data_IF_473886139144
#
_entry.id   IF_473886139144
#
_cell.length_a   1.000
_cell.length_b   1.000
_cell.length_c   1.000
_cell.angle_alpha   90.00
_cell.angle_beta   90.00
_cell.angle_gamma   90.00
#
_symmetry.space_group_name_H-M   'P 1'
#
loop_
_entity.id
_entity.type
_entity.pdbx_description
1 polymer ?
#
# COMPACT_ATOMS: atom_id res chain seq x y z
N UNK A 1 9.71 8.84 21.28
CA UNK A 1 11.47 9.34 21.48
C UNK A 1 12.04 9.33 20.70
N UNK A 2 13.20 9.47 20.41
CA UNK A 2 14.19 9.88 19.76
C UNK A 2 15.55 9.77 19.86
N UNK A 3 16.85 9.53 19.28
CA UNK A 3 17.77 10.28 19.33
C UNK A 3 18.02 11.85 20.20
N UNK A 4 18.24 12.32 20.84
CA UNK A 4 18.72 13.95 21.59
C UNK A 4 19.23 14.49 20.59
N UNK A 5 18.51 15.34 20.78
CA UNK A 5 18.78 16.46 19.32
C UNK A 5 20.36 17.33 19.75
N UNK A 6 20.45 17.24 20.69
CA UNK A 6 21.99 17.87 20.66
C UNK A 6 22.63 16.96 21.91
N UNK A 7 23.90 16.45 21.97
CA UNK A 7 24.22 15.88 22.82
C UNK A 7 25.14 16.69 24.03
N UNK A 8 24.90 16.43 25.20
CA UNK A 8 25.98 17.45 25.80
C UNK A 8 25.29 18.63 26.13
N UNK A 9 25.88 19.53 26.95
CA UNK A 9 25.67 20.78 26.86
C UNK A 9 26.57 21.97 26.41
N UNK A 10 27.58 21.48 26.07
CA UNK A 10 28.59 21.85 25.52
C UNK A 10 28.87 21.51 24.11
N UNK A 11 29.10 22.45 22.78
CA UNK A 11 29.63 22.20 21.40
C UNK A 11 30.30 21.51 21.64
N UNK A 12 31.34 21.08 21.91
CA UNK A 12 32.63 19.96 22.19
C UNK A 12 31.49 18.33 22.34
N UNK A 13 31.00 18.61 22.97
CA UNK A 13 30.15 16.96 23.39
C UNK A 13 29.47 17.06 22.15
N UNK A 14 28.47 17.78 21.76
CA UNK A 14 28.17 17.48 20.67
C UNK A 14 28.44 17.03 18.98
N UNK A 15 30.05 17.76 18.49
CA UNK A 15 30.87 17.14 18.03
C UNK A 15 31.36 15.30 18.36
N UNK A 16 31.14 15.20 19.59
CA UNK A 16 31.55 13.37 19.55
C UNK A 16 30.11 12.76 19.24
N UNK A 17 29.19 13.34 18.57
CA UNK A 17 27.74 12.58 18.47
C UNK A 17 27.99 11.18 17.74
N UNK A 18 28.75 11.15 16.32
CA UNK A 18 29.15 10.32 15.42
C UNK A 18 29.87 8.99 16.61
N UNK A 19 30.87 9.24 17.37
CA UNK A 19 31.71 8.50 17.89
C UNK A 19 30.95 7.96 19.13
N UNK A 20 29.98 8.77 20.04
CA UNK A 20 29.60 7.95 21.16
C UNK A 20 28.66 7.00 20.55
N UNK A 21 27.55 7.85 19.23
CA UNK A 21 26.94 6.24 18.79
C UNK A 21 27.93 5.28 18.25
N UNK A 22 28.51 5.36 17.70
CA UNK A 22 29.38 4.63 17.30
C UNK A 22 29.79 3.45 18.00
N UNK A 23 30.47 4.41 19.15
CA UNK A 23 30.54 3.17 20.67
C UNK A 23 30.01 2.46 21.19
N UNK A 24 28.09 2.92 21.37
CA UNK A 24 27.09 2.80 21.56
C UNK A 24 26.76 0.99 20.78
N UNK A 25 26.84 0.84 19.55
CA UNK A 25 26.16 0.05 18.80
C UNK A 25 27.47 -0.75 18.99
N UNK A 26 28.71 -0.63 18.89
CA UNK A 26 29.79 -1.40 18.57
C UNK A 26 29.60 -2.39 20.14
N UNK A 27 29.53 -1.63 21.16
CA UNK A 27 28.72 -2.18 22.64
C UNK A 27 28.42 -3.58 22.83
N UNK A 28 27.01 -2.55 22.01
CA UNK A 28 26.03 -3.75 22.29
C UNK A 28 25.93 -5.05 21.29
N UNK A 29 26.87 -5.15 20.23
CA UNK A 29 27.23 -6.15 19.45
C UNK A 29 28.20 -7.25 20.27
N UNK A 30 29.37 -6.65 21.59
CA UNK A 30 30.15 -7.05 21.65
C UNK A 30 29.33 -8.28 22.90
N UNK A 31 27.96 -7.87 23.38
CA UNK A 31 27.49 -8.76 23.76
C UNK A 31 26.66 -9.78 23.07
N UNK A 32 26.94 -9.95 21.53
CA UNK A 32 26.40 -10.40 21.02
C UNK A 32 26.83 -12.63 20.78
N UNK A 33 26.11 -13.39 20.85
CA UNK A 33 26.87 -14.95 21.30
C UNK A 33 27.44 -15.41 20.36
N UNK A 34 28.99 -15.69 20.45
CA UNK A 34 29.89 -15.96 19.32
C UNK A 34 29.02 -17.32 18.27
N UNK A 35 28.42 -17.06 17.74
CA UNK A 35 28.25 -17.74 16.43
C UNK A 35 28.90 -18.00 15.53
N UNK A 36 29.91 -19.54 15.85
CA UNK A 36 30.79 -19.94 14.74
C UNK A 36 31.73 -19.63 13.65
N UNK A 37 31.76 -17.59 13.49
CA UNK A 37 32.28 -17.58 12.78
C UNK A 37 33.70 -16.37 13.60
N UNK A 38 34.78 -16.87 12.95
CA UNK A 38 35.99 -16.56 13.50
C UNK A 38 35.72 -14.89 12.75
N UNK A 39 35.24 -13.79 13.84
CA UNK A 39 35.34 -12.29 13.43
C UNK A 39 36.78 -11.76 13.35
N UNK A 40 37.42 -11.46 12.05
CA UNK A 40 38.49 -10.57 11.98
C UNK A 40 38.50 -9.50 13.19
N UNK A 41 39.23 -9.36 14.14
CA UNK A 41 39.14 -8.15 14.89
C UNK A 41 40.20 -7.33 14.45
N UNK A 42 40.61 -6.99 13.14
CA UNK A 42 40.93 -5.89 12.51
C UNK A 42 39.38 -5.50 11.77
N UNK A 43 38.68 -5.88 11.59
CA UNK A 43 36.98 -4.97 10.54
C UNK A 43 36.26 -4.44 11.92
N UNK A 44 36.00 -3.34 11.68
CA UNK A 44 35.57 -2.22 12.47
C UNK A 44 33.70 -3.03 12.45
N UNK A 45 33.05 -3.28 13.41
CA UNK A 45 31.56 -3.17 13.55
C UNK A 45 30.92 -2.26 12.80
N UNK A 46 30.71 -1.24 12.86
CA UNK A 46 30.61 -0.24 12.67
C UNK A 46 31.27 0.81 11.33
N UNK A 47 31.00 0.24 10.19
CA UNK A 47 31.96 0.89 9.43
C UNK A 47 31.37 2.80 9.58
N UNK A 48 30.16 3.32 9.44
CA UNK A 48 29.80 4.70 9.58
C UNK A 48 28.61 5.04 9.96
N UNK A 49 28.79 6.12 10.41
CA UNK A 49 27.51 6.91 11.29
C UNK A 49 27.14 7.91 10.42
N UNK A 50 26.54 8.22 9.62
CA UNK A 50 25.91 9.13 9.47
C UNK A 50 24.93 9.95 9.71
N UNK A 51 24.27 11.78 10.67
CA UNK A 51 23.68 11.92 11.05
C UNK A 51 22.96 12.97 9.93
N UNK A 52 21.35 12.53 10.26
CA UNK A 52 20.46 13.86 9.53
C UNK A 52 20.33 14.76 10.64
N UNK A 53 20.27 15.80 10.13
CA UNK A 53 20.27 17.26 11.07
C UNK A 53 18.83 18.00 10.52
N UNK A 54 19.01 18.34 11.36
CA UNK A 54 17.56 19.97 11.24
C UNK A 54 18.06 20.87 10.37
N UNK A 55 17.78 20.96 9.26
CA UNK A 55 17.81 22.20 8.17
C UNK A 55 16.81 23.24 8.14
N UNK A 56 15.66 22.87 9.56
CA UNK A 56 14.96 23.78 9.80
C UNK A 56 14.05 24.28 8.07
N UNK A 57 13.77 23.24 7.41
CA UNK A 57 13.16 23.12 6.53
C UNK A 57 13.64 23.77 5.27
N UNK A 58 15.35 24.04 5.17
CA UNK A 58 15.72 24.99 4.19
C UNK A 58 15.81 23.89 2.77
N UNK A 59 15.79 22.48 3.04
CA UNK A 59 15.74 21.82 1.96
C UNK A 59 14.42 21.61 1.11
N UNK A 60 13.03 21.90 1.59
CA UNK A 60 12.06 21.93 1.46
C UNK A 60 11.93 23.44 0.65
N UNK A 61 12.26 24.15 1.06
CA UNK A 61 12.33 26.03 0.66
C UNK A 61 13.22 25.94 -0.47
N UNK A 62 14.47 24.98 -1.03
CA UNK A 62 15.25 24.98 -1.66
C UNK A 62 14.34 24.54 -3.41
N UNK A 63 13.56 23.37 -2.67
CA UNK A 63 13.01 22.34 -3.45
C UNK A 63 11.78 23.27 -4.23
N UNK A 64 11.18 23.81 -3.41
CA UNK A 64 10.60 25.03 -3.84
C UNK A 64 10.82 26.36 -4.41
N UNK A 65 12.11 26.78 -3.99
CA UNK A 65 12.64 27.57 -5.28
C UNK A 65 12.82 27.11 -6.63
N UNK A 66 13.13 25.86 -6.60
CA UNK A 66 13.56 25.39 -8.08
C UNK A 66 12.22 25.38 -9.13
N UNK A 67 10.60 24.79 -8.26
CA UNK A 67 9.82 25.12 -8.62
C UNK A 67 9.01 26.40 -9.11
N UNK A 68 9.50 27.29 -8.41
CA UNK A 68 9.14 28.97 -8.51
C UNK A 68 10.23 29.44 -9.88
N UNK A 69 11.79 28.67 -9.97
CA UNK A 69 12.15 29.38 -11.07
C UNK A 69 11.64 28.56 -12.78
N UNK A 70 11.74 27.99 -12.30
CA UNK A 70 10.69 27.38 -13.75
C UNK A 70 9.62 27.81 -13.82
N UNK A 71 8.53 28.24 -13.26
CA UNK A 71 7.26 28.63 -13.40
C UNK A 71 7.89 30.18 -13.52
N UNK A 72 8.71 30.89 -12.78
CA UNK A 72 9.19 32.28 -13.55
C UNK A 72 9.48 32.23 -14.98
N UNK A 73 10.31 31.02 -14.87
CA UNK A 73 10.81 31.02 -16.90
C UNK A 73 9.61 30.98 -17.93
N UNK A 74 8.97 30.18 -17.79
CA UNK A 74 8.14 30.03 -18.55
C UNK A 74 6.72 31.16 -18.50
N UNK A 75 6.42 31.71 -17.20
CA UNK A 75 5.52 32.68 -17.77
C UNK A 75 6.20 34.31 -18.32
N UNK A 76 7.64 34.19 -18.02
CA UNK A 76 8.79 35.20 -18.41
C UNK A 76 8.62 35.09 -20.14
N UNK A 77 8.77 33.90 -20.60
CA UNK A 77 8.39 33.58 -22.01
C UNK A 77 7.04 33.98 -22.41
N UNK A 78 5.89 33.62 -21.85
CA UNK A 78 4.71 34.30 -22.09
C UNK A 78 4.39 35.83 -22.30
N UNK A 79 5.13 36.14 -21.33
CA UNK A 79 5.41 37.72 -21.24
C UNK A 79 5.62 38.61 -22.60
N UNK A 80 6.99 37.93 -23.27
CA UNK A 80 7.67 38.45 -24.51
C UNK A 80 6.73 37.75 -25.78
N UNK A 81 5.82 36.54 -25.27
CA UNK A 81 5.26 36.31 -26.82
C UNK A 81 3.81 37.07 -27.01
N UNK A 82 3.09 37.44 -25.22
CA UNK A 82 2.09 38.63 -25.37
C UNK A 82 2.48 39.77 -26.22
N UNK A 83 3.78 39.99 -25.88
CA UNK A 83 4.57 41.31 -26.81
C UNK A 83 4.41 41.64 -27.97
N UNK A 84 4.78 40.53 -28.53
CA UNK A 84 4.61 39.96 -29.92
C UNK A 84 3.96 40.44 -30.65
N UNK A 85 2.63 39.65 -30.31
CA UNK A 85 1.31 39.84 -30.35
C UNK A 85 0.38 41.00 -30.67
N UNK A 86 0.88 41.83 -29.88
CA UNK A 86 0.57 43.33 -29.16
C UNK A 86 -0.62 43.47 -28.41
N UNK A 87 -0.44 42.26 -27.84
CA UNK A 87 -1.48 41.92 -26.27
C UNK A 87 -1.47 42.68 -24.77
N UNK A 88 -1.00 43.89 -24.79
CA UNK A 88 -0.37 44.25 -24.28
C UNK A 88 -1.01 44.51 -22.83
N UNK A 89 -2.11 44.55 -22.64
CA UNK A 89 -3.01 44.39 -21.23
C UNK A 89 -2.14 43.41 -20.56
N UNK A 90 -2.84 41.80 -21.38
CA UNK A 90 -2.23 40.80 -20.68
C UNK A 90 -0.57 40.21 -20.75
N UNK A 91 -0.20 40.76 -21.30
CA UNK A 91 1.21 40.94 -21.02
C UNK A 91 1.37 42.02 -19.40
N UNK A 92 1.38 42.67 -19.47
CA UNK A 92 1.33 43.94 -17.96
C UNK A 92 0.64 43.05 -16.86
N UNK A 93 -0.56 41.92 -17.37
CA UNK A 93 -1.03 41.46 -15.84
C UNK A 93 -0.11 40.42 -15.59
N UNK A 94 0.60 39.83 -16.50
CA UNK A 94 1.17 38.66 -16.28
C UNK A 94 2.98 38.97 -15.93
N UNK A 95 3.10 40.15 -15.78
CA UNK A 95 4.45 41.09 -15.58
C UNK A 95 4.66 40.90 -14.01
N UNK A 96 2.89 41.44 -13.48
CA UNK A 96 2.83 41.78 -12.19
C UNK A 96 3.12 40.20 -11.02
N UNK A 97 2.80 39.34 -12.20
CA UNK A 97 2.84 37.83 -11.39
C UNK A 97 4.22 37.59 -11.45
N UNK A 98 5.16 37.74 -12.61
CA UNK A 98 6.31 37.54 -12.69
C UNK A 98 6.75 38.06 -11.45
N UNK A 99 7.16 39.76 -11.39
CA UNK A 99 7.48 40.44 -10.23
C UNK A 99 7.01 39.68 -8.77
N UNK A 100 6.33 38.92 -8.35
CA UNK A 100 5.31 38.51 -7.32
C UNK A 100 6.44 37.73 -7.22
N UNK A 101 6.47 36.44 -8.14
CA UNK A 101 7.37 35.50 -8.12
C UNK A 101 9.29 35.75 -7.66
N UNK A 102 9.77 36.50 -8.08
CA UNK A 102 10.61 37.32 -7.82
C UNK A 102 11.01 37.56 -6.65
N UNK A 103 10.19 38.50 -6.29
CA UNK A 103 9.44 38.88 -4.93
C UNK A 103 9.88 37.66 -3.82
N UNK A 104 9.04 36.46 -4.04
CA UNK A 104 8.75 34.85 -2.90
C UNK A 104 10.34 34.43 -3.09
N UNK A 105 11.07 34.35 -4.77
CA UNK A 105 12.35 33.76 -4.44
C UNK A 105 13.26 34.32 -3.62
N UNK A 106 13.41 35.60 -4.08
CA UNK A 106 14.64 36.65 -2.88
C UNK A 106 14.09 36.35 -1.23
N UNK A 107 12.75 36.28 -1.19
CA UNK A 107 12.31 35.50 0.34
C UNK A 107 12.78 34.48 0.50
N UNK A 108 12.88 33.79 -0.32
CA UNK A 108 13.17 32.05 0.00
C UNK A 108 15.00 31.88 0.00
N UNK A 109 15.56 33.09 -0.75
CA UNK A 109 17.34 33.04 -1.24
C UNK A 109 17.49 33.27 0.06
N UNK A 110 16.90 34.72 0.92
CA UNK A 110 16.99 34.89 2.33
C UNK A 110 17.15 33.97 3.05
N UNK A 111 15.88 32.96 3.31
CA UNK A 111 15.88 32.24 4.23
C UNK A 111 16.59 31.05 4.31
N UNK A 112 17.34 30.72 2.92
CA UNK A 112 18.69 29.64 2.88
C UNK A 112 19.84 30.24 3.09
N UNK A 113 19.43 31.31 2.71
CA UNK A 113 20.95 31.45 2.83
C UNK A 113 21.49 32.27 4.51
N UNK A 114 20.49 32.35 5.25
CA UNK A 114 20.28 32.61 6.71
C UNK A 114 20.81 31.23 7.54
N UNK A 115 20.66 30.12 6.67
CA UNK A 115 20.51 28.66 6.96
C UNK A 115 22.70 28.08 6.39
N UNK A 116 22.63 28.65 5.38
CA UNK A 116 23.86 28.46 4.84
C UNK A 116 24.63 28.89 5.94
N UNK A 117 24.95 29.90 7.04
CA UNK A 117 25.82 30.44 7.61
C UNK A 117 25.86 29.80 8.71
N UNK A 118 25.09 28.87 9.43
CA UNK A 118 24.98 28.04 10.11
C UNK A 118 26.19 26.35 9.81
N UNK A 119 27.21 26.23 10.86
CA UNK A 119 27.92 25.06 10.66
C UNK A 119 27.22 23.81 10.97
N UNK A 120 27.48 22.91 10.42
CA UNK A 120 26.66 21.92 10.31
C UNK A 120 26.62 20.90 11.49
N UNK A 121 27.80 21.13 12.53
CA UNK A 121 28.14 20.61 13.36
C UNK A 121 27.31 21.67 14.92
N UNK A 122 26.51 22.71 14.41
CA UNK A 122 25.75 23.57 15.36
C UNK A 122 24.49 22.76 15.41
N UNK A 123 24.18 22.02 14.36
CA UNK A 123 22.75 22.04 13.87
C UNK A 123 21.99 20.41 15.03
N UNK A 124 21.06 20.43 15.35
CA UNK A 124 20.21 19.28 15.79
C UNK A 124 20.04 18.19 14.90
N UNK A 125 20.76 16.61 15.40
CA UNK A 125 20.33 15.69 15.02
C UNK A 125 18.85 15.54 15.32
N UNK A 126 18.86 15.77 13.92
CA UNK A 126 16.97 14.63 13.83
C UNK A 126 16.85 12.91 13.36
N UNK A 127 17.59 12.76 13.21
CA UNK A 127 17.81 10.89 12.92
C UNK A 127 19.37 10.41 12.32
N UNK A 128 20.17 9.29 12.53
CA UNK A 128 21.01 9.15 12.09
C UNK A 128 20.77 7.65 11.73
N UNK A 129 21.84 7.38 10.26
CA UNK A 129 21.51 5.95 9.65
C UNK A 129 23.22 5.41 9.74
N UNK A 130 23.02 4.37 10.65
CA UNK A 130 24.54 3.78 11.13
C UNK A 130 24.62 2.04 10.09
N UNK A 131 25.66 2.11 9.47
CA UNK A 131 26.26 1.40 8.62
C UNK A 131 27.21 0.60 8.81
N UNK A 132 26.47 -1.00 9.24
CA UNK A 132 27.35 -2.05 10.12
C UNK A 132 28.66 -2.83 9.20
N UNK A 133 29.44 -3.64 8.95
CA UNK A 133 30.51 -4.36 7.79
C UNK A 133 29.33 -5.56 7.74
N UNK A 134 28.84 -6.04 8.43
CA UNK A 134 27.93 -7.72 8.43
C UNK A 134 26.43 -7.06 8.32
N UNK A 135 25.82 -8.20 7.55
CA UNK A 135 24.00 -8.02 7.75
C UNK A 135 24.23 -8.68 9.25
N UNK A 136 24.82 -10.01 9.45
CA UNK A 136 24.51 -10.20 10.96
C UNK A 136 24.20 -9.35 11.75
N UNK A 137 25.26 -8.47 12.09
CA UNK A 137 25.29 -7.32 13.33
C UNK A 137 24.02 -6.01 13.05
N UNK A 138 23.60 -6.17 11.65
CA UNK A 138 22.52 -5.39 11.23
C UNK A 138 21.42 -6.06 12.07
N UNK A 139 20.84 -7.69 11.43
CA UNK A 139 19.95 -8.07 11.88
C UNK A 139 19.64 -8.32 13.29
N UNK A 140 21.51 -8.45 14.27
CA UNK A 140 20.45 -8.51 15.60
C UNK A 140 20.59 -7.58 16.01
N UNK A 141 20.67 -5.86 15.89
CA UNK A 141 20.35 -4.75 16.50
C UNK A 141 18.93 -4.80 15.89
N UNK A 142 18.55 -4.87 14.83
CA UNK A 142 17.07 -4.55 15.06
C UNK A 142 16.14 -5.49 15.48
N UNK A 143 16.75 -6.84 15.96
CA UNK A 143 16.01 -7.51 16.78
C UNK A 143 16.10 -7.55 18.00
N UNK A 144 17.18 -6.53 18.80
CA UNK A 144 17.32 -6.37 19.75
C UNK A 144 16.58 -5.17 20.42
N UNK A 145 16.03 -3.93 19.13
CA UNK A 145 15.27 -3.26 19.27
C UNK A 145 13.85 -3.66 18.57
N UNK A 146 13.24 -4.40 18.24
CA UNK A 146 12.29 -4.80 18.10
C UNK A 146 10.85 -4.49 18.94
N UNK A 147 10.98 -3.87 20.08
CA UNK A 147 10.27 -3.98 20.85
C UNK A 147 10.21 -2.10 21.42
N UNK A 148 10.63 -1.46 20.82
CA UNK A 148 11.33 0.19 20.74
C UNK A 148 9.81 0.75 20.25
N UNK A 149 9.27 0.20 19.03
CA UNK A 149 8.47 0.94 18.48
C UNK A 149 7.39 1.09 18.49
N UNK A 150 6.88 0.12 19.21
CA UNK A 150 5.45 -0.10 19.87
C UNK A 150 4.57 -0.02 20.68
N UNK A 151 4.02 0.81 20.37
CA UNK A 151 2.83 1.43 21.77
C UNK A 151 2.27 0.08 22.03
N UNK A 152 1.63 -0.64 21.32
CA UNK A 152 0.67 -1.81 21.80
C UNK A 152 1.41 -3.15 22.71
N UNK A 153 2.59 -3.04 22.73
CA UNK A 153 3.53 -4.34 23.69
C UNK A 153 2.95 -2.91 25.01
N UNK A 154 3.13 -1.72 25.31
CA UNK A 154 3.12 -1.27 26.91
C UNK A 154 1.38 -1.60 27.06
N UNK A 155 0.88 -1.94 26.59
CA UNK A 155 -0.68 -2.28 27.10
C UNK A 155 -0.58 -3.61 27.42
N UNK A 156 0.07 -4.97 27.07
CA UNK A 156 0.02 -6.27 27.01
C UNK A 156 0.83 -6.24 28.14
N UNK A 157 1.98 -5.66 28.28
CA UNK A 157 2.60 -5.70 29.89
C UNK A 157 1.88 -4.95 30.98
N UNK A 158 1.45 -4.20 30.73
CA UNK A 158 0.43 -3.71 32.20
C UNK A 158 -0.50 -4.61 32.06
N UNK A 159 -1.60 -5.10 31.05
CA UNK A 159 -1.96 -6.42 31.42
C UNK A 159 -1.69 -7.35 32.31
N UNK A 160 -0.55 -7.57 31.69
CA UNK A 160 0.30 -8.60 32.05
C UNK A 160 0.62 -8.67 33.68
N UNK A 161 0.98 -7.33 33.98
CA UNK A 161 1.51 -6.81 35.53
C UNK A 161 0.17 -6.63 36.03
N UNK A 162 -1.41 -6.41 35.94
CA UNK A 162 -2.53 -6.06 36.54
C UNK A 162 -3.30 -7.87 36.23
N UNK A 163 -2.72 -8.68 35.98
CA UNK A 163 -3.19 -10.25 36.68
C UNK A 163 -1.99 -10.56 37.51
N UNK A 164 -1.07 -9.74 37.66
CA UNK A 164 -0.02 -10.48 38.62
C UNK A 164 -0.19 -9.51 39.94
N UNK A 165 -1.08 -8.37 39.98
CA UNK A 165 -1.37 -7.47 41.43
C UNK A 165 -2.68 -8.15 42.52
N UNK A 166 -3.53 -9.53 42.34
CA UNK A 166 -4.04 -10.41 42.85
C UNK A 166 -2.94 -10.93 44.56
N UNK A 167 -2.04 -10.74 44.30
CA UNK A 167 -1.16 -11.08 45.17
C UNK A 167 0.02 -10.94 46.33
N UNK A 168 -0.51 -9.41 45.91
CA UNK A 168 0.50 -8.64 47.10
C UNK A 168 0.30 -6.81 48.11
N UNK A 169 0.35 -7.17 49.01
CA UNK A 169 -0.07 -6.15 50.16
C UNK A 169 -0.35 -5.02 50.27
N UNK A 170 -1.30 -4.42 50.55
CA UNK A 170 -1.74 -3.02 50.18
C UNK A 170 -0.85 -2.40 51.43
N UNK A 171 0.11 -2.31 51.76
CA UNK A 171 0.66 -1.21 52.51
C UNK A 171 2.07 -0.75 52.70
N UNK A 172 2.04 -0.27 51.13
CA UNK A 172 3.29 0.71 50.82
C UNK A 172 2.37 1.80 50.07
N UNK A 173 2.72 2.86 50.85
CA UNK A 173 2.57 4.56 50.76
C UNK A 173 1.83 4.91 48.86
N UNK A 174 1.64 6.56 49.57
CA UNK A 174 1.04 6.77 48.24
C UNK A 174 1.88 7.94 47.25
N UNK A 175 2.29 6.66 46.26
CA UNK A 175 3.29 7.06 45.12
C UNK A 175 2.65 6.88 44.28
N UNK A 176 2.51 7.80 42.83
CA UNK A 176 1.46 7.85 41.77
C UNK A 176 1.98 6.61 41.18
N UNK A 177 1.37 5.28 40.97
CA UNK A 177 2.34 4.39 40.34
C UNK A 177 2.26 4.64 38.62
N UNK A 178 1.28 5.18 37.69
CA UNK A 178 1.05 5.45 36.74
C UNK A 178 2.27 6.27 35.73
N UNK A 179 3.23 6.47 36.23
CA UNK A 179 4.62 7.57 35.47
C UNK A 179 5.52 6.12 34.99
N UNK A 180 5.53 5.23 35.86
CA UNK A 180 7.25 4.39 35.87
C UNK A 180 6.95 3.54 34.34
N UNK A 181 5.72 2.97 33.69
CA UNK A 181 5.59 2.33 32.51
C UNK A 181 6.11 2.86 31.46
N UNK A 182 7.01 4.07 30.81
CA UNK A 182 7.35 5.28 29.76
C UNK A 182 8.23 4.37 29.10
N UNK A 183 9.33 3.69 30.05
CA UNK A 183 10.41 3.69 29.89
C UNK A 183 10.97 2.03 30.06
N UNK A 184 10.17 1.01 29.31
CA UNK A 184 10.52 -0.69 29.39
C UNK A 184 11.88 -1.13 28.76
N UNK A 185 12.66 0.35 28.30
CA UNK A 185 13.69 -0.49 27.52
C UNK A 185 14.70 -0.48 28.39
N UNK A 186 15.58 -1.67 28.40
CA UNK A 186 16.76 -1.71 29.29
C UNK A 186 17.86 -0.71 28.98
N UNK A 187 18.30 -0.40 30.31
CA UNK A 187 19.26 0.89 30.27
C UNK A 187 19.89 0.63 29.11
N UNK A 188 20.99 -0.43 28.55
CA UNK A 188 21.96 -0.89 27.70
C UNK A 188 21.45 -0.54 26.46
N UNK A 189 20.21 -0.37 25.75
CA UNK A 189 19.49 0.27 24.83
C UNK A 189 19.21 1.32 24.76
N UNK A 190 19.60 1.98 25.90
CA UNK A 190 19.30 3.85 25.79
C UNK A 190 20.51 3.89 25.34
N UNK A 191 20.28 5.33 24.47
CA UNK A 191 21.49 6.10 24.24
C UNK A 191 21.24 7.76 25.06
N UNK A 192 22.60 7.58 26.05
CA UNK A 192 22.57 8.81 27.03
C UNK A 192 21.21 9.24 27.42
N UNK A 193 20.50 7.87 28.12
CA UNK A 193 19.67 7.33 28.79
C UNK A 193 18.77 7.88 28.61
N UNK A 194 17.91 8.57 26.73
CA UNK A 194 17.20 7.96 26.18
C UNK A 194 17.02 6.91 25.21
N UNK A 195 15.88 6.62 25.05
CA UNK A 195 15.23 5.12 24.70
C UNK A 195 15.18 5.87 23.03
N UNK A 196 16.16 4.94 22.67
CA UNK A 196 16.34 5.07 21.26
C UNK A 196 15.31 3.94 19.81
N UNK A 197 14.47 4.65 19.08
CA UNK A 197 13.81 3.75 18.05
C UNK A 197 14.83 3.47 16.41
N UNK A 198 14.97 2.26 16.64
CA UNK A 198 15.72 1.53 15.61
C UNK A 198 15.32 0.94 14.47
N UNK A 199 15.12 1.39 13.43
CA UNK A 199 14.36 0.53 11.90
C UNK A 199 15.37 0.81 11.08
N UNK A 200 14.79 -0.76 10.01
CA UNK A 200 15.58 -0.61 8.69
C UNK A 200 15.61 0.71 8.04
N UNK A 201 16.85 1.14 7.74
CA UNK A 201 16.86 2.15 6.57
C UNK A 201 16.25 1.95 5.36
N UNK A 202 15.62 2.99 4.79
CA UNK A 202 14.65 2.97 3.15
C UNK A 202 16.30 2.94 2.35
N UNK A 203 16.01 2.47 1.12
CA UNK A 203 16.86 2.55 0.32
C UNK A 203 17.21 4.33 -0.50
N UNK A 204 18.56 5.00 -0.76
CA UNK A 204 18.65 6.52 -0.37
C UNK A 204 17.61 6.35 -1.69
N UNK A 205 17.44 5.97 -2.82
CA UNK A 205 16.52 6.56 -3.81
C UNK A 205 15.35 6.78 -3.29
N UNK A 206 14.73 6.03 -2.37
CA UNK A 206 13.18 6.32 -1.53
C UNK A 206 13.45 6.88 -0.12
N UNK A 207 14.44 7.49 0.04
CA UNK A 207 14.44 8.65 1.23
C UNK A 207 13.72 9.84 0.90
N UNK A 208 12.56 10.34 1.09
CA UNK A 208 12.23 11.56 1.24
C UNK A 208 12.60 12.82 1.89
N UNK A 209 14.00 13.23 1.76
CA UNK A 209 14.99 14.26 2.86
C UNK A 209 14.07 15.47 3.03
N UNK A 210 12.82 15.67 2.11
CA UNK A 210 12.09 16.63 2.64
C UNK A 210 11.35 16.84 4.08
N UNK A 211 11.03 15.22 4.33
CA UNK A 211 10.42 14.48 5.38
C UNK A 211 10.74 14.66 6.67
N UNK A 212 12.14 14.40 6.26
CA UNK A 212 13.51 13.87 7.38
C UNK A 212 13.25 14.91 8.53
N UNK A 213 13.23 16.55 8.05
CA UNK A 213 13.46 17.66 9.01
C UNK A 213 12.49 18.11 9.75
N UNK A 214 11.29 16.90 10.10
CA UNK A 214 10.33 17.59 10.71
C UNK A 214 10.32 16.58 11.97
N UNK A 215 9.93 18.20 13.23
CA UNK A 215 10.12 17.80 14.68
C UNK A 215 9.00 16.52 14.98
N UNK A 216 9.13 16.05 15.60
CA UNK A 216 8.34 14.87 15.85
C UNK A 216 6.99 15.57 16.66
N UNK A 217 6.59 16.38 17.06
CA UNK A 217 5.27 17.23 17.13
C UNK A 217 4.71 17.47 16.39
N UNK A 218 5.30 17.58 15.19
CA UNK A 218 4.78 18.71 13.87
C UNK A 218 4.26 17.46 13.57
N UNK A 219 5.23 16.28 13.48
CA UNK A 219 4.78 14.69 12.66
C UNK A 219 3.35 14.49 13.10
N UNK A 220 3.43 14.13 15.17
CA UNK A 220 2.32 13.65 15.15
C UNK A 220 1.10 14.55 14.90
N UNK A 221 1.08 16.06 14.83
CA UNK A 221 0.12 17.08 14.47
C UNK A 221 -0.25 16.69 12.60
N UNK A 222 0.56 16.26 12.34
CA UNK A 222 0.38 16.45 10.50
C UNK A 222 -0.61 14.82 10.52
N UNK A 223 -0.04 13.89 11.40
CA UNK A 223 -0.70 12.80 11.19
C UNK A 223 -2.03 12.80 11.49
N UNK A 224 -2.45 13.82 12.80
CA UNK A 224 -3.90 13.90 13.01
C UNK A 224 -5.00 14.90 12.55
N UNK A 225 -4.15 15.70 11.83
CA UNK A 225 -4.96 16.55 10.96
C UNK A 225 -5.31 15.81 9.94
N UNK A 226 -4.66 15.15 9.62
CA UNK A 226 -4.70 14.21 8.17
C UNK A 226 -5.61 13.30 8.32
N UNK A 227 -5.84 12.52 9.35
CA UNK A 227 -6.72 11.39 9.95
C UNK A 227 -7.81 11.66 10.13
N UNK A 228 -8.20 13.16 10.94
CA UNK A 228 -9.41 14.13 10.87
C UNK A 228 -10.26 14.98 9.72
N UNK A 229 -8.92 14.92 8.61
CA UNK A 229 -9.60 15.16 7.35
C UNK A 229 -10.04 14.14 6.31
N UNK A 230 -9.70 13.17 7.08
CA UNK A 230 -9.70 11.61 5.89
C UNK A 230 -11.37 11.02 6.33
N UNK A 231 -11.44 11.58 7.83
CA UNK A 231 -12.41 11.08 8.93
C UNK A 231 -13.41 12.03 8.19
N UNK A 232 -13.60 13.23 7.84
CA UNK A 232 -14.59 13.97 7.42
C UNK A 232 -14.74 13.58 5.77
N UNK A 233 -14.41 13.35 4.85
CA UNK A 233 -14.15 12.77 3.91
C UNK A 233 -15.15 11.79 3.63
N UNK A 234 -14.83 10.72 4.63
CA UNK A 234 -15.43 9.46 4.77
C UNK A 234 -17.11 9.87 5.13
N UNK A 235 -17.17 10.76 5.93
CA UNK A 235 -18.53 11.43 6.46
C UNK A 235 -19.49 12.10 5.22
N UNK A 236 -18.72 12.76 4.52
CA UNK A 236 -19.52 13.36 3.48
C UNK A 236 -19.55 12.67 2.37
N UNK A 237 -18.78 11.55 2.40
CA UNK A 237 -18.95 9.97 1.20
C UNK A 237 -20.41 9.37 1.88
N UNK A 238 -20.27 9.09 2.82
CA UNK A 238 -21.54 8.56 3.52
C UNK A 238 -22.92 9.41 3.32
N UNK A 239 -22.55 10.31 3.65
CA UNK A 239 -23.76 11.64 3.20
C UNK A 239 -24.43 11.71 1.95
N UNK A 240 -23.13 11.56 1.20
CA UNK A 240 -23.50 11.65 -0.65
C UNK A 240 -24.24 10.64 -0.71
N UNK A 241 -23.81 9.25 -0.32
CA UNK A 241 -24.62 8.08 -0.90
C UNK A 241 -25.68 8.13 -0.70
N UNK A 242 -26.08 8.80 1.02
CA UNK A 242 -27.60 8.57 1.44
C UNK A 242 -28.39 9.07 0.40
N UNK A 243 -27.73 10.97 0.28
CA UNK A 243 -28.99 11.75 -0.37
C UNK A 243 -28.73 11.26 -2.04
N UNK A 244 -27.70 10.35 -2.46
CA UNK A 244 -28.67 9.64 -3.98
C UNK A 244 -29.09 8.17 -3.46
N UNK A 245 -29.34 7.79 -2.45
CA UNK A 245 -30.66 7.08 -1.94
C UNK A 245 -31.87 7.54 -2.10
N UNK A 246 -31.90 8.72 -1.50
CA UNK A 246 -33.28 9.44 -0.73
C UNK A 246 -33.78 10.11 -2.93
N UNK A 247 -32.72 10.50 -2.95
CA UNK A 247 -33.31 11.55 -4.20
C UNK A 247 -33.59 10.48 -5.36
N UNK A 248 -33.55 9.50 -5.13
CA UNK A 248 -34.14 8.48 -5.86
C UNK A 248 -33.64 8.46 -7.14
N UNK A 249 -32.65 9.05 -7.58
CA UNK A 249 -31.76 9.16 -9.07
C UNK A 249 -32.54 7.57 -9.48
N UNK A 250 -33.08 7.76 -10.39
CA UNK A 250 -33.50 6.46 -10.68
C UNK A 250 -32.60 5.81 -11.49
N UNK A 251 -32.02 4.49 -10.87
CA UNK A 251 -31.12 4.08 -12.12
C UNK A 251 -32.17 3.70 -13.03
N UNK A 252 -31.95 4.78 -14.00
CA UNK A 252 -31.71 4.44 -15.73
C UNK A 252 -30.58 3.09 -15.20
N UNK A 253 -31.19 2.09 -15.25
CA UNK A 253 -30.47 0.81 -15.67
C UNK A 253 -29.67 1.34 -16.93
N UNK A 254 -28.60 1.88 -17.38
CA UNK A 254 -28.10 2.35 -18.18
C UNK A 254 -28.46 1.62 -19.67
N UNK A 255 -29.14 2.52 -20.68
CA UNK A 255 -30.26 1.75 -21.05
C UNK A 255 -29.72 0.74 -21.85
N UNK A 256 -30.58 -0.92 -21.74
CA UNK A 256 -29.73 -2.21 -21.56
C UNK A 256 -30.48 -2.01 -23.43
N UNK A 257 -29.58 -1.83 -24.39
CA UNK A 257 -30.18 -1.00 -25.09
C UNK A 257 -30.26 -2.42 -26.61
N UNK A 258 -31.12 -3.00 -26.29
CA UNK A 258 -31.79 -4.07 -26.79
C UNK A 258 -30.55 -5.06 -26.87
N UNK A 259 -29.57 -5.05 -25.77
CA UNK A 259 -28.38 -6.43 -26.00
C UNK A 259 -29.14 -7.58 -25.17
N UNK A 260 -29.20 -8.16 -25.48
CA UNK A 260 -29.64 -9.70 -25.29
C UNK A 260 -28.95 -10.59 -24.25
N UNK A 261 -29.33 -10.70 -22.84
CA UNK A 261 -28.23 -10.74 -21.71
C UNK A 261 -28.29 -12.20 -21.65
N UNK A 262 -26.90 -12.89 -22.12
CA UNK A 262 -26.75 -14.12 -22.10
C UNK A 262 -26.61 -14.94 -21.14
N UNK A 263 -27.35 -15.85 -20.88
CA UNK A 263 -26.79 -16.89 -19.58
C UNK A 263 -26.43 -17.63 -19.58
N UNK A 264 -24.88 -17.99 -19.84
CA UNK A 264 -24.12 -19.15 -20.10
C UNK A 264 -24.62 -19.86 -19.60
N UNK A 265 -25.43 -21.18 -19.31
CA UNK A 265 -25.12 -22.44 -18.35
C UNK A 265 -24.36 -23.41 -19.53
N UNK A 266 -23.56 -24.30 -18.10
CA UNK A 266 -22.41 -24.80 -18.80
C UNK A 266 -23.32 -26.16 -18.90
N UNK A 267 -23.25 -26.36 -20.19
CA UNK A 267 -23.76 -27.93 -20.73
C UNK A 267 -23.16 -29.16 -20.21
N UNK A 268 -22.42 -29.41 -19.56
CA UNK A 268 -21.85 -30.54 -18.75
C UNK A 268 -23.44 -31.10 -18.59
N UNK A 269 -24.12 -31.89 -19.35
CA UNK A 269 -24.85 -33.13 -19.52
C UNK A 269 -25.67 -33.45 -18.12
N UNK A 270 -27.09 -33.37 -18.23
CA UNK A 270 -28.11 -33.77 -17.35
C UNK A 270 -28.02 -35.63 -17.53
N UNK A 271 -27.36 -36.87 -17.31
CA UNK A 271 -27.54 -37.72 -17.26
C UNK A 271 -28.54 -38.24 -16.23
N UNK A 272 -29.95 -38.21 -16.13
CA UNK A 272 -31.52 -37.93 -15.38
C UNK A 272 -31.69 -37.29 -15.13
N UNK A 273 -33.00 -37.23 -15.32
CA UNK A 273 -34.70 -36.50 -14.53
C UNK A 273 -34.26 -35.13 -14.67
N UNK A 274 -34.05 -34.34 -16.06
CA UNK A 274 -34.38 -33.44 -16.93
C UNK A 274 -34.84 -32.16 -15.75
N UNK A 275 -33.48 -31.64 -14.06
CA UNK A 275 -34.17 -30.66 -13.43
C UNK A 275 -32.97 -29.75 -14.41
N UNK A 276 -32.55 -28.87 -14.09
CA UNK A 276 -31.28 -28.03 -14.02
C UNK A 276 -31.17 -27.61 -12.59
N UNK A 277 -30.65 -28.10 -11.74
CA UNK A 277 -29.22 -27.16 -10.86
C UNK A 277 -28.71 -26.27 -11.36
N UNK A 278 -29.70 -25.39 -11.01
CA UNK A 278 -28.86 -23.29 -11.04
C UNK A 278 -27.61 -23.36 -9.66
N UNK A 279 -26.60 -23.93 -9.98
CA UNK A 279 -25.47 -24.00 -8.95
C UNK A 279 -24.57 -22.93 -9.50
N UNK A 280 -24.60 -22.21 -10.60
CA UNK A 280 -23.67 -21.24 -10.98
C UNK A 280 -24.04 -20.32 -11.76
N UNK A 281 -24.64 -19.58 -11.87
CA UNK A 281 -24.93 -18.22 -12.64
C UNK A 281 -23.86 -17.26 -12.18
N UNK A 282 -22.86 -17.30 -13.35
CA UNK A 282 -22.06 -16.19 -13.73
C UNK A 282 -22.50 -15.08 -14.49
N UNK A 283 -22.83 -13.85 -14.24
CA UNK A 283 -23.49 -13.20 -14.99
C UNK A 283 -22.19 -11.79 -15.53
N UNK A 284 -22.21 -12.44 -16.85
CA UNK A 284 -20.97 -11.71 -17.72
C UNK A 284 -21.91 -10.36 -18.37
N UNK A 285 -21.32 -9.25 -17.87
CA UNK A 285 -22.28 -8.11 -18.73
C UNK A 285 -20.77 -7.04 -19.41
N UNK A 286 -19.83 -7.90 -19.79
CA UNK A 286 -18.87 -6.98 -21.06
C UNK A 286 -18.78 -7.30 -22.50
N UNK A 287 -18.70 -6.26 -23.12
CA UNK A 287 -19.13 -5.93 -24.53
C UNK A 287 -18.37 -7.15 -25.75
N UNK A 288 -17.24 -7.28 -24.73
CA UNK A 288 -15.52 -7.98 -25.40
C UNK A 288 -16.11 -9.53 -25.45
N UNK A 289 -17.43 -10.06 -24.76
CA UNK A 289 -17.81 -11.07 -25.09
C UNK A 289 -18.44 -11.63 -26.60
N UNK A 290 -18.57 -10.54 -26.94
CA UNK A 290 -19.39 -10.98 -28.61
C UNK A 290 -17.99 -11.57 -29.42
N UNK A 291 -17.38 -11.39 -29.65
CA UNK A 291 -16.54 -11.07 -30.76
C UNK A 291 -15.17 -12.81 -31.05
N UNK A 292 -14.54 -13.13 -29.72
CA UNK A 292 -13.80 -14.14 -30.32
C UNK A 292 -13.42 -15.51 -29.53
N UNK A 293 -14.72 -15.83 -28.73
CA UNK A 293 -14.47 -17.20 -28.45
C UNK A 293 -15.56 -18.12 -28.55
N UNK A 294 -15.37 -19.58 -28.32
CA UNK A 294 -16.11 -20.75 -29.42
C UNK A 294 -15.88 -21.06 -30.96
N UNK A 295 -14.23 -20.96 -31.49
CA UNK A 295 -15.14 -21.98 -32.42
C UNK A 295 -15.31 -23.43 -31.92
N UNK A 296 -16.61 -24.22 -32.12
CA UNK A 296 -16.96 -25.28 -31.89
C UNK A 296 -17.35 -26.06 -31.01
N UNK A 297 -17.67 -24.81 -29.70
CA UNK A 297 -18.77 -25.24 -28.67
C UNK A 297 -20.24 -25.27 -29.17
N UNK A 298 -21.24 -25.94 -29.12
CA UNK A 298 -22.64 -25.52 -29.67
C UNK A 298 -23.48 -24.96 -28.27
N UNK A 299 -23.61 -23.50 -28.10
CA UNK A 299 -24.42 -22.98 -27.34
C UNK A 299 -26.15 -23.38 -27.91
N UNK A 300 -26.58 -24.21 -27.38
CA UNK A 300 -27.78 -23.68 -27.56
C UNK A 300 -28.46 -22.80 -26.96
N UNK A 301 -29.55 -22.03 -27.88
CA UNK A 301 -30.21 -20.93 -27.20
C UNK A 301 -31.77 -21.38 -26.23
N UNK A 302 -31.41 -21.39 -25.36
CA UNK A 302 -32.46 -22.24 -24.54
C UNK A 302 -33.69 -21.09 -24.16
N UNK A 303 -33.58 -20.22 -24.37
CA UNK A 303 -34.59 -19.01 -24.27
C UNK A 303 -34.43 -17.95 -25.08
N UNK A 304 -35.61 -17.55 -25.86
CA UNK A 304 -36.02 -16.23 -26.36
C UNK A 304 -36.59 -15.29 -25.76
N UNK A 305 -36.06 -14.05 -25.70
CA UNK A 305 -36.92 -12.69 -24.86
C UNK A 305 -38.45 -13.20 -24.76
N UNK A 306 -39.21 -13.97 -25.39
CA UNK A 306 -40.61 -14.28 -25.54
C UNK A 306 -40.97 -15.66 -24.02
N UNK A 307 -39.81 -16.32 -23.83
CA UNK A 307 -39.88 -17.36 -22.47
C UNK A 307 -40.62 -18.64 -23.29
N UNK A 308 -40.45 -19.40 -24.78
CA UNK A 308 -40.61 -19.94 -25.03
C UNK A 308 -40.04 -20.79 -25.76
N UNK A 309 -39.63 -22.59 -25.48
CA UNK A 309 -38.53 -23.41 -25.69
C UNK A 309 -38.59 -23.59 -27.12
N UNK A 310 -37.41 -23.12 -28.09
CA UNK A 310 -37.75 -23.52 -29.21
C UNK A 310 -36.72 -24.99 -29.61
N UNK A 311 -38.19 -25.98 -29.45
CA UNK A 311 -37.71 -27.33 -30.01
C UNK A 311 -37.67 -27.39 -31.39
N UNK A 312 -36.42 -27.18 -31.86
CA UNK A 312 -36.09 -27.40 -33.37
C UNK A 312 -35.99 -29.13 -33.50
N UNK A 313 -36.25 -29.33 -34.51
CA UNK A 313 -36.51 -30.66 -35.71
C UNK A 313 -35.91 -32.17 -35.44
N UNK A 314 -35.61 -33.03 -35.15
CA UNK A 314 -34.85 -33.90 -35.72
C UNK A 314 -35.01 -33.78 -37.28
N UNK A 315 -33.96 -34.28 -37.32
CA UNK A 315 -33.34 -34.32 -38.35
C UNK A 315 -33.60 -36.09 -39.32
N UNK A 316 -34.69 -35.42 -40.57
CA UNK A 316 -34.99 -36.27 -41.25
C UNK A 316 -33.71 -36.77 -42.19
N UNK A 317 -33.67 -37.98 -42.42
CA UNK A 317 -32.56 -38.69 -44.31
C UNK A 317 -33.51 -38.75 -45.08
N UNK A 318 -33.08 -38.38 -45.98
CA UNK A 318 -33.90 -38.91 -47.71
C UNK A 318 -34.10 -40.12 -47.70
N UNK A 319 -35.30 -40.08 -48.64
CA UNK A 319 -35.91 -41.26 -49.52
C UNK A 319 -37.14 -41.27 -50.53
N UNK A 320 -36.97 -40.81 -51.82
CA UNK A 320 -37.49 -41.00 -53.41
C UNK A 320 -39.32 -41.78 -53.12
N UNK A 321 -39.68 -40.82 -54.35
CA UNK A 321 -40.40 -40.88 -55.35
C UNK A 321 -42.20 -40.58 -54.79
N UNK A 322 -42.66 -39.95 -55.45
CA UNK A 322 -43.86 -40.31 -56.21
C UNK A 322 -45.34 -39.83 -55.66
N UNK A 323 -46.01 -39.23 -56.71
CA UNK A 323 -48.00 -39.29 -57.11
C UNK A 323 -48.63 -38.01 -55.59
N UNK A 324 -49.21 -37.53 -56.44
CA UNK A 324 -50.46 -36.52 -55.33
C UNK A 324 -51.35 -37.07 -54.89
N UNK A 325 -52.08 -36.38 -54.20
CA UNK A 325 -53.50 -35.97 -53.69
C UNK A 325 -53.87 -35.26 -52.85
N UNK A 326 -55.04 -34.74 -52.97
CA UNK A 326 -55.42 -33.84 -51.80
C UNK A 326 -56.38 -34.55 -50.74
N UNK A 327 -56.32 -34.15 -49.56
CA UNK A 327 -57.59 -34.14 -48.73
C UNK A 327 -57.05 -34.41 -46.80
N UNK A 328 -57.52 -32.95 -46.23
CA UNK A 328 -58.41 -33.14 -45.13
C UNK A 328 -57.81 -34.07 -43.94
N UNK A 329 -58.14 -33.60 -42.97
CA UNK A 329 -58.75 -33.82 -41.17
C UNK A 329 -57.90 -34.95 -40.79
N UNK A 330 -57.53 -34.86 -39.51
CA UNK A 330 -57.56 -34.90 -38.10
C UNK A 330 -56.70 -35.32 -37.08
N UNK A 331 -57.37 -34.66 -35.75
CA UNK A 331 -57.00 -34.89 -34.61
C UNK A 331 -55.95 -35.86 -33.90
N UNK A 332 -55.60 -35.95 -32.97
CA UNK A 332 -55.17 -36.67 -31.38
C UNK A 332 -53.68 -36.68 -31.05
N UNK A 333 -53.29 -35.88 -30.13
CA UNK A 333 -52.94 -36.89 -29.13
C UNK A 333 -51.65 -35.53 -28.03
N UNK A 334 -52.08 -34.91 -26.95
CA UNK A 334 -52.06 -35.76 -25.52
C UNK A 334 -50.81 -35.34 -25.24
N UNK A 335 -49.75 -34.74 -24.85
CA UNK A 335 -48.50 -34.73 -23.74
C UNK A 335 -49.18 -33.58 -22.72
N UNK A 336 -48.71 -34.36 -21.49
CA UNK A 336 -49.18 -33.78 -20.51
C UNK A 336 -48.11 -33.28 -19.53
N UNK A 337 -48.27 -31.60 -19.42
CA UNK A 337 -47.03 -30.85 -18.66
C UNK A 337 -47.38 -31.14 -17.28
N UNK A 338 -46.33 -31.44 -16.52
CA UNK A 338 -46.22 -31.39 -15.07
C UNK A 338 -47.42 -31.03 -14.17
N UNK A 339 -48.03 -31.48 -13.53
CA UNK A 339 -48.96 -30.95 -13.12
C UNK A 339 -48.43 -31.90 -11.45
N UNK A 340 -48.28 -30.65 -10.57
CA UNK A 340 -48.15 -30.69 -8.92
C UNK A 340 -46.79 -31.17 -8.72
N UNK A 341 -45.53 -30.83 -8.19
CA UNK A 341 -44.55 -30.82 -7.55
C UNK A 341 -44.33 -29.62 -7.00
N UNK A 342 -44.24 -29.67 -5.03
CA UNK A 342 -44.42 -29.04 -4.84
C UNK A 342 -42.88 -28.53 -4.11
N UNK A 343 -42.28 -27.36 -5.22
CA UNK A 343 -41.03 -26.93 -4.67
C UNK A 343 -40.52 -27.01 -3.21
N UNK A 344 -39.65 -27.41 -2.38
CA UNK A 344 -38.91 -27.39 -1.26
C UNK A 344 -37.74 -27.42 -1.72
N UNK A 345 -36.80 -25.65 -1.53
CA UNK A 345 -35.28 -25.58 -1.73
C UNK A 345 -34.76 -26.56 -0.96
N UNK A 346 -33.60 -27.62 -1.50
CA UNK A 346 -32.76 -28.40 -0.97
C UNK A 346 -31.47 -27.14 -0.58
N UNK A 347 -30.97 -27.13 0.63
CA UNK A 347 -29.54 -26.02 0.62
C UNK A 347 -28.92 -27.34 0.33
N UNK A 348 -27.95 -26.86 -0.26
CA UNK A 348 -26.63 -27.66 -0.41
C UNK A 348 -25.54 -28.14 0.65
N UNK A 349 -25.30 -29.18 0.63
CA UNK A 349 -24.87 -30.09 1.68
C UNK A 349 -22.98 -29.69 1.61
N UNK A 350 -22.32 -29.07 2.43
CA UNK A 350 -20.82 -29.10 2.10
C UNK A 350 -20.23 -30.56 1.91
N UNK A 351 -19.27 -30.75 0.89
CA UNK A 351 -18.93 -31.79 0.70
C UNK A 351 -17.42 -32.36 1.75
N UNK A 352 -17.55 -33.04 2.36
CA UNK A 352 -16.72 -33.91 3.31
C UNK A 352 -14.88 -33.89 2.80
N UNK A 353 -14.36 -33.15 3.85
CA UNK A 353 -12.51 -33.34 3.61
C UNK A 353 -12.08 -34.17 3.46
N UNK A 354 -11.17 -34.01 2.00
CA UNK A 354 -10.84 -35.35 1.79
C UNK A 354 -9.36 -35.14 2.87
N UNK A 355 -8.84 -35.74 3.26
CA UNK A 355 -7.60 -36.02 4.00
C UNK A 355 -6.85 -37.07 3.19
N UNK A 356 -5.74 -36.22 2.01
CA UNK A 356 -4.69 -37.31 1.92
C UNK A 356 -3.57 -36.42 1.94
N UNK A 357 -2.22 -37.36 2.62
CA UNK A 357 -0.73 -36.97 2.53
C UNK A 357 -0.38 -37.75 1.56
N UNK A 358 0.34 -37.09 0.70
CA UNK A 358 1.51 -38.17 0.76
C UNK A 358 2.63 -37.34 -0.14
N UNK A 359 3.28 -37.11 0.22
CA UNK A 359 5.33 -36.65 0.11
C UNK A 359 5.11 -36.75 -1.41
N UNK A 360 6.06 -35.51 -2.14
CA UNK A 360 6.78 -35.69 -3.00
C UNK A 360 8.03 -34.76 -2.76
N UNK A 361 9.45 -35.08 -2.39
CA UNK A 361 10.63 -34.50 -2.25
C UNK A 361 10.70 -34.13 -3.60
N UNK A 362 11.33 -32.73 -3.80
CA UNK A 362 12.18 -32.45 -5.11
C UNK A 362 13.15 -31.73 -4.60
N UNK A 363 14.47 -32.19 -4.88
CA UNK A 363 15.56 -31.47 -4.64
C UNK A 363 16.14 -30.04 -5.56
N UNK A 364 17.08 -29.73 -4.96
CA UNK A 364 16.87 -28.05 -5.36
C UNK A 364 17.61 -28.71 -6.48
N UNK A 365 18.00 -27.99 -7.70
CA UNK A 365 18.30 -28.19 -8.88
C UNK A 365 19.10 -27.51 -9.42
N UNK A 366 20.92 -26.85 -9.87
CA UNK A 366 21.41 -26.02 -10.82
C UNK A 366 21.44 -24.27 -10.39
N UNK A 367 22.99 -24.15 -9.89
CA UNK A 367 23.96 -23.75 -10.29
C UNK A 367 23.26 -22.74 -11.23
N UNK A 368 23.18 -21.32 -10.62
CA UNK A 368 23.28 -20.35 -11.45
C UNK A 368 24.97 -19.67 -11.48
N UNK A 369 25.57 -20.01 -13.02
CA UNK A 369 26.71 -19.36 -13.06
C UNK A 369 26.43 -17.52 -13.35
N UNK A 370 27.46 -17.14 -12.22
CA UNK A 370 27.35 -15.63 -12.51
C UNK A 370 28.85 -15.38 -13.44
N UNK A 371 28.62 -14.64 -14.34
CA UNK A 371 29.17 -13.65 -15.82
C UNK A 371 30.18 -12.69 -14.88
N UNK A 372 31.37 -12.32 -14.65
CA UNK A 372 32.29 -11.91 -14.69
C UNK A 372 31.62 -10.04 -15.53
N UNK A 373 31.15 -9.30 -14.52
CA UNK A 373 31.55 -7.61 -15.17
C UNK A 373 32.82 -7.20 -15.55
N UNK A 374 33.12 -6.65 -16.60
CA UNK A 374 34.57 -5.90 -16.89
C UNK A 374 34.52 -4.58 -16.04
N UNK A 375 36.30 -5.39 -15.51
CA UNK A 375 36.92 -3.85 -15.08
C UNK A 375 37.53 -2.83 -16.22
N UNK A 376 36.40 -1.95 -16.50
CA UNK A 376 36.85 -0.84 -17.04
C UNK A 376 36.32 0.84 -16.36
N UNK A 377 36.74 1.10 -16.12
CA UNK A 377 37.24 3.25 -15.82
C UNK A 377 37.44 3.15 -14.15
N UNK A 378 39.44 3.00 -14.19
CA UNK A 378 40.12 3.53 -13.29
C UNK A 378 40.84 5.03 -13.88
N UNK A 379 40.26 6.26 -13.54
CA UNK A 379 41.02 7.18 -14.07
C UNK A 379 39.97 8.52 -14.11
N UNK A 380 40.55 9.44 -12.77
CA UNK A 380 40.87 10.20 -12.21
C UNK A 380 41.23 10.60 -11.33
#
# INVERSE_FOLDING_TARGET
MGLPRRLGTTPEEHHQYVARLKEHFERLIEDMPAEEGERDPDQPIVCEVALARDYGGAVRNFLGQGKLYVRNHEMAAQVTALYAEGKTKKARKLEKKVAAIDTELEKLGENVKSQKDKLDLDRDVCQAHVIFNEEAYKKFILHRYRFSGSWLWRLDEVVAYMEAEDILDPHIGNGSPIRQFADCQSRVLRFEGRALVVKQAFEPSNIYCENLDFDPRSATRRRAFTCCISFFLLVISCILLVIAKIAGIPREAAPVGNKDIWIIGNYSQPEGDGCFEICDIQMFADDDCQDNLFGSIGVAKVFDSTGEINVMNPLTHEAVDGVGFNRLTNTVNNLSVCSSATWTPKTCVEPEERTESTRRRLSPGSDGQRRPLPQSLRRE
#
